data_IF_429547158683
#
_entry.id   IF_429547158683
#
_cell.length_a   1.000
_cell.length_b   1.000
_cell.length_c   1.000
_cell.angle_alpha   90.00
_cell.angle_beta   90.00
_cell.angle_gamma   90.00
#
_symmetry.space_group_name_H-M   'P 1'
#
loop_
_entity.id
_entity.type
_entity.pdbx_description
1 polymer ?
#
# COMPACT_ATOMS: atom_id res chain seq x y z
N UNK A 1 -21.59 20.76 -8.83
CA UNK A 1 -21.28 19.73 -8.51
C UNK A 1 -20.62 19.98 -6.85
N UNK A 2 -21.42 19.06 -5.75
CA UNK A 2 -20.93 19.09 -4.85
C UNK A 2 -20.22 17.96 -4.38
N UNK A 3 -19.34 18.66 -3.95
CA UNK A 3 -17.94 17.51 -3.29
C UNK A 3 -18.47 17.21 -2.26
N UNK A 4 -19.25 16.04 -1.96
CA UNK A 4 -19.31 15.32 -0.51
C UNK A 4 -18.09 15.52 0.38
N UNK A 5 -18.27 16.15 1.17
CA UNK A 5 -17.34 16.21 2.61
C UNK A 5 -17.34 14.95 3.24
N UNK A 6 -16.47 14.27 2.79
CA UNK A 6 -16.31 12.63 4.16
C UNK A 6 -16.02 13.25 5.67
N UNK A 7 -17.07 13.26 6.35
CA UNK A 7 -17.03 13.48 7.60
C UNK A 7 -16.27 12.26 8.44
N UNK A 8 -15.35 12.83 9.39
CA UNK A 8 -14.67 11.60 10.28
C UNK A 8 -15.25 10.69 10.66
N UNK A 9 -17.02 10.34 10.78
CA UNK A 9 -17.32 9.14 10.80
C UNK A 9 -17.27 8.03 10.12
N UNK A 10 -17.19 9.08 8.56
CA UNK A 10 -16.98 8.18 7.46
C UNK A 10 -16.01 7.47 7.06
N UNK A 11 -14.59 8.39 7.44
CA UNK A 11 -13.10 8.32 7.17
C UNK A 11 -12.86 7.05 8.14
N UNK A 12 -13.40 6.85 9.27
CA UNK A 12 -13.28 6.16 10.48
C UNK A 12 -14.28 4.74 9.91
N UNK A 13 -15.30 4.49 9.29
CA UNK A 13 -16.57 3.48 8.67
C UNK A 13 -15.75 3.15 7.51
N UNK A 14 -14.82 3.96 6.73
CA UNK A 14 -14.09 3.17 5.39
C UNK A 14 -12.81 2.55 5.73
N UNK A 15 -11.77 3.08 7.00
CA UNK A 15 -10.96 2.48 7.58
C UNK A 15 -11.71 0.83 8.10
N UNK A 16 -12.45 1.28 8.55
CA UNK A 16 -13.34 -0.84 9.73
C UNK A 16 -13.39 -1.38 8.23
N UNK A 17 -14.06 -0.99 7.38
CA UNK A 17 -14.29 -1.35 5.87
C UNK A 17 -12.93 -1.86 4.84
N UNK A 18 -12.09 -1.47 5.05
CA UNK A 18 -10.76 -1.49 4.68
C UNK A 18 -10.21 -2.54 5.37
N UNK A 19 -9.89 -2.68 6.96
CA UNK A 19 -9.28 -3.35 7.88
C UNK A 19 -10.12 -5.50 7.89
N UNK A 20 -11.43 -4.90 8.02
CA UNK A 20 -12.67 -6.15 7.65
C UNK A 20 -12.48 -6.70 6.35
N UNK A 21 -12.41 -6.36 5.45
CA UNK A 21 -11.70 -6.80 4.20
C UNK A 21 -10.50 -7.15 4.03
N UNK A 22 -9.42 -6.90 4.33
CA UNK A 22 -8.19 -7.19 4.61
C UNK A 22 -7.72 -8.27 5.20
N UNK A 23 -8.60 -8.18 7.11
CA UNK A 23 -9.16 -9.53 7.98
C UNK A 23 -9.29 -10.48 6.79
N UNK A 24 -10.48 -10.46 5.96
CA UNK A 24 -11.20 -11.46 5.48
C UNK A 24 -10.13 -12.25 4.30
N UNK A 25 -9.14 -11.50 3.59
CA UNK A 25 -8.21 -12.34 2.76
C UNK A 25 -7.64 -12.95 3.44
N UNK A 26 -7.23 -12.38 4.57
CA UNK A 26 -5.97 -13.08 5.70
C UNK A 26 -6.15 -14.48 5.78
N UNK A 27 -8.04 -14.84 6.05
CA UNK A 27 -8.05 -15.98 6.60
C UNK A 27 -7.98 -17.47 5.73
N UNK A 28 -8.15 -17.06 4.63
CA UNK A 28 -7.49 -18.27 3.36
C UNK A 28 -6.24 -18.60 3.21
N UNK A 29 -5.30 -17.66 3.32
CA UNK A 29 -4.05 -17.81 3.22
C UNK A 29 -3.26 -18.63 4.48
N UNK A 30 -3.76 -18.97 5.70
CA UNK A 30 -4.10 -19.82 6.48
C UNK A 30 -4.04 -21.33 6.42
N UNK A 31 -4.48 -21.65 4.85
CA UNK A 31 -4.87 -23.03 4.73
C UNK A 31 -3.48 -23.38 4.30
N UNK A 32 -3.39 -25.22 4.48
CA UNK A 32 -2.37 -26.10 4.67
C UNK A 32 -1.67 -25.95 3.43
N UNK A 33 -1.58 -25.14 2.59
CA UNK A 33 -1.09 -24.56 1.15
C UNK A 33 0.39 -23.77 1.53
N UNK A 34 1.11 -23.65 2.65
CA UNK A 34 2.04 -22.75 3.18
C UNK A 34 3.03 -23.23 4.14
N UNK A 35 4.01 -23.24 3.78
CA UNK A 35 5.23 -23.59 5.21
C UNK A 35 4.80 -22.29 5.93
N UNK A 36 5.18 -22.58 7.80
CA UNK A 36 5.06 -21.94 8.88
C UNK A 36 6.02 -20.31 8.43
N UNK A 37 7.18 -20.45 7.88
CA UNK A 37 7.81 -19.14 7.48
C UNK A 37 6.90 -18.22 6.54
N UNK A 38 6.37 -19.28 5.35
CA UNK A 38 6.10 -18.24 4.19
C UNK A 38 4.80 -17.82 4.41
N UNK A 39 4.20 -18.12 5.42
CA UNK A 39 2.77 -17.57 6.13
C UNK A 39 3.20 -16.42 6.81
N UNK A 40 4.05 -16.00 7.66
CA UNK A 40 4.63 -14.84 8.13
C UNK A 40 5.00 -13.79 6.91
N UNK A 41 5.73 -14.58 6.65
CA UNK A 41 6.43 -13.65 5.29
C UNK A 41 5.47 -12.75 4.51
N UNK A 42 4.32 -13.52 3.75
CA UNK A 42 3.16 -12.94 3.10
C UNK A 42 2.25 -12.27 4.04
N UNK A 43 2.01 -12.81 4.78
CA UNK A 43 0.97 -11.86 5.83
C UNK A 43 1.63 -10.73 6.12
N UNK A 44 2.83 -10.43 6.30
CA UNK A 44 3.42 -8.70 6.44
C UNK A 44 3.41 -8.36 4.83
N UNK A 45 3.40 -9.00 4.13
CA UNK A 45 3.24 -8.34 2.80
C UNK A 45 1.67 -7.47 2.72
N UNK A 46 1.07 -8.70 3.38
CA UNK A 46 -0.89 -8.21 3.06
C UNK A 46 -1.06 -6.62 4.24
N UNK A 47 -0.41 -7.38 5.42
CA UNK A 47 -0.68 -6.41 6.12
C UNK A 47 -0.44 -4.68 5.86
N UNK A 48 1.12 -4.68 5.31
CA UNK A 48 1.59 -3.34 4.67
C UNK A 48 0.62 -3.12 2.94
N UNK A 49 0.55 -3.95 2.32
CA UNK A 49 -0.58 -3.03 0.92
C UNK A 49 -2.09 -2.69 1.59
N UNK A 50 -2.71 -3.22 2.69
CA UNK A 50 -4.10 -2.96 3.09
C UNK A 50 -3.51 -1.04 4.00
N UNK A 51 -2.43 -1.35 4.95
CA UNK A 51 -2.03 0.09 5.20
C UNK A 51 -1.62 1.12 4.32
N UNK A 52 -0.22 0.54 3.29
CA UNK A 52 -1.11 1.53 2.01
C UNK A 52 -1.91 1.67 1.53
N UNK A 53 -2.53 0.80 0.69
CA UNK A 53 -4.10 1.48 0.41
C UNK A 53 -4.79 2.43 1.34
N UNK A 54 -4.90 2.20 2.39
CA UNK A 54 -5.38 3.21 3.47
C UNK A 54 -5.02 4.52 3.67
N UNK A 55 -3.55 4.92 3.68
CA UNK A 55 -2.85 6.11 3.13
C UNK A 55 -3.13 6.20 2.13
N UNK A 56 -3.14 5.70 1.34
CA UNK A 56 -2.80 6.54 -0.20
C UNK A 56 -4.48 6.72 -0.38
N UNK A 57 -5.95 6.34 0.31
CA UNK A 57 -7.03 6.79 -0.10
C UNK A 57 -6.83 8.20 1.02
N UNK A 58 -6.79 8.01 1.74
CA UNK A 58 -6.85 9.26 3.13
C UNK A 58 -5.65 10.51 2.25
N UNK A 59 -4.54 9.88 1.94
CA UNK A 59 -3.64 11.09 1.16
C UNK A 59 -4.40 11.35 0.09
N UNK A 60 -4.78 10.80 -1.22
CA UNK A 60 -5.42 11.47 -1.94
C UNK A 60 -7.26 12.38 -1.61
N UNK A 61 -7.80 11.96 -0.47
CA UNK A 61 -8.83 12.69 0.35
C UNK A 61 -8.16 14.12 0.61
N UNK A 62 -7.16 14.17 1.17
CA UNK A 62 -6.77 15.61 1.95
C UNK A 62 -6.18 16.28 0.92
N UNK A 63 -5.50 15.60 -0.02
CA UNK A 63 -5.07 16.32 -1.47
C UNK A 63 -6.07 16.83 -1.68
N UNK A 64 -7.25 16.33 -2.33
CA UNK A 64 -8.04 16.85 -2.83
C UNK A 64 -8.98 18.11 -1.96
N UNK A 65 -8.78 17.92 -0.44
CA UNK A 65 -9.45 19.25 0.27
C UNK A 65 -8.29 20.26 0.05
N UNK A 66 -7.13 20.35 0.33
CA UNK A 66 -6.10 21.16 0.63
C UNK A 66 -5.11 21.55 -0.66
N UNK A 67 -4.76 20.52 -1.39
CA UNK A 67 -4.36 21.16 -3.01
C UNK A 67 -3.00 21.21 -3.20
N UNK A 68 -2.48 20.78 -1.93
CA UNK A 68 -0.98 21.39 -1.89
C UNK A 68 0.10 20.22 -2.32
N UNK A 69 1.42 20.44 -2.81
CA UNK A 69 2.17 19.56 -3.80
C UNK A 69 2.68 18.52 -2.36
N UNK A 70 3.24 19.26 -0.88
CA UNK A 70 3.18 18.46 -0.10
C UNK A 70 2.21 17.11 0.40
N UNK A 71 0.92 17.17 0.22
CA UNK A 71 0.00 16.19 0.05
C UNK A 71 -0.24 14.88 -1.04
N UNK A 72 0.59 15.84 -2.51
CA UNK A 72 0.71 15.34 -3.65
C UNK A 72 1.69 14.25 -3.59
N UNK A 73 2.78 14.62 -2.97
CA UNK A 73 4.23 13.92 -2.64
C UNK A 73 3.95 12.69 -1.77
N UNK A 74 3.20 13.16 -0.55
CA UNK A 74 3.10 11.59 -0.04
C UNK A 74 2.06 10.97 -0.13
N UNK A 75 0.60 11.65 -1.50
CA UNK A 75 0.09 10.48 -1.73
C UNK A 75 0.80 9.45 -2.56
N UNK A 76 1.92 10.16 -3.33
CA UNK A 76 2.60 9.61 -4.71
C UNK A 76 3.04 8.04 -3.85
N UNK A 77 3.77 8.69 -2.92
CA UNK A 77 4.75 7.75 -1.82
C UNK A 77 3.76 6.48 -1.36
N UNK A 78 2.59 6.74 -0.50
CA UNK A 78 1.61 5.65 -0.42
C UNK A 78 1.62 5.00 -1.48
N UNK A 79 0.87 5.35 -2.29
CA UNK A 79 0.95 4.58 -3.67
C UNK A 79 1.98 3.65 -3.90
N UNK A 80 2.94 4.28 -4.38
CA UNK A 80 4.13 3.30 -4.58
C UNK A 80 4.46 2.21 -3.41
N UNK A 81 4.24 2.51 -2.00
CA UNK A 81 4.24 1.44 -1.40
C UNK A 81 3.41 0.54 -1.65
N UNK A 82 2.09 0.79 -1.68
CA UNK A 82 1.05 0.19 -2.18
C UNK A 82 1.20 -0.60 -3.41
N UNK A 83 1.82 -0.17 -4.39
CA UNK A 83 2.15 -1.18 -5.58
C UNK A 83 3.03 -2.02 -5.26
N UNK A 84 4.24 -1.48 -4.55
CA UNK A 84 5.56 -2.54 -3.68
C UNK A 84 4.76 -3.79 -3.13
N UNK A 85 4.04 -4.01 -2.14
CA UNK A 85 3.21 -4.68 -1.76
C UNK A 85 2.70 -5.45 -2.19
N UNK A 86 1.85 -4.64 -3.35
CA UNK A 86 0.66 -5.77 -4.41
C UNK A 86 1.90 -6.44 -5.04
N UNK A 87 2.61 -5.82 -5.63
CA UNK A 87 4.04 -6.44 -6.65
C UNK A 87 4.35 -7.92 -5.93
N UNK A 88 4.52 -7.81 -4.70
CA UNK A 88 5.43 -8.83 -3.64
C UNK A 88 4.49 -9.64 -3.56
N UNK A 89 3.41 -9.30 -3.23
CA UNK A 89 2.25 -10.76 -2.73
C UNK A 89 1.66 -11.13 -4.21
N UNK A 90 1.78 -10.70 -5.35
CA UNK A 90 1.56 -11.27 -7.04
C UNK A 90 2.81 -12.12 -7.01
N UNK A 91 4.13 -11.43 -6.76
CA UNK A 91 4.78 -12.89 -7.05
C UNK A 91 5.11 -13.74 -6.40
N UNK A 92 4.85 -13.60 -5.06
CA UNK A 92 4.48 -14.86 -4.25
C UNK A 92 3.50 -15.86 -4.61
N UNK A 93 2.53 -15.36 -4.84
CA UNK A 93 1.06 -15.88 -5.41
C UNK A 93 1.19 -16.59 -6.73
N UNK A 94 1.75 -15.92 -7.83
CA UNK A 94 1.96 -16.38 -9.17
C UNK A 94 3.23 -17.25 -9.78
N UNK A 95 4.06 -17.32 -8.50
CA UNK A 95 5.41 -17.87 -8.99
C UNK A 95 5.14 -19.77 -8.18
N UNK A 96 4.91 -20.05 -9.94
CA UNK A 96 5.31 -21.82 -9.94
C UNK A 96 6.40 -22.26 -10.05
N UNK A 97 7.30 -20.87 -10.53
CA UNK A 97 8.95 -20.71 -10.96
C UNK A 97 9.94 -19.68 -10.34
N UNK A 98 10.94 -20.25 -9.66
CA UNK A 98 11.73 -19.66 -8.55
C UNK A 98 11.77 -17.79 -9.02
N UNK A 99 11.64 -16.81 -8.97
CA UNK A 99 11.74 -15.32 -9.35
C UNK A 99 13.59 -15.38 -9.54
N UNK A 100 13.28 -15.27 -11.04
CA UNK A 100 14.85 -14.76 -11.37
C UNK A 100 15.50 -13.70 -10.84
N UNK A 101 16.54 -13.89 -9.51
CA UNK A 101 17.22 -12.58 -8.59
C UNK A 101 17.29 -11.69 -9.45
N UNK A 102 17.43 -11.53 -10.59
CA UNK A 102 17.41 -9.95 -11.36
C UNK A 102 16.12 -9.35 -11.66
N UNK A 103 15.27 -9.78 -12.07
CA UNK A 103 14.48 -8.97 -12.45
C UNK A 103 13.20 -8.29 -11.39
N UNK A 104 12.86 -8.84 -10.46
CA UNK A 104 11.92 -8.74 -8.70
C UNK A 104 12.75 -8.04 -8.28
N UNK A 105 13.73 -8.70 -8.03
CA UNK A 105 14.66 -7.67 -7.09
C UNK A 105 14.63 -6.19 -7.32
N UNK A 106 15.10 -5.63 -9.09
CA UNK A 106 15.04 -4.75 -10.04
C UNK A 106 13.68 -3.54 -9.45
N UNK A 107 12.95 -4.37 -9.48
CA UNK A 107 11.40 -4.31 -9.52
C UNK A 107 11.33 -3.03 -8.10
N UNK A 108 11.43 -4.07 -7.05
CA UNK A 108 11.36 -3.93 -5.52
C UNK A 108 12.19 -2.60 -5.42
N UNK A 109 13.37 -2.87 -5.39
CA UNK A 109 14.52 -1.55 -5.38
C UNK A 109 14.02 -0.43 -5.63
N UNK A 110 13.52 -0.39 -7.06
CA UNK A 110 13.00 0.35 -7.79
C UNK A 110 11.90 1.11 -7.58
N UNK A 111 10.83 0.68 -6.96
CA UNK A 111 10.07 1.40 -6.04
C UNK A 111 9.78 1.65 -5.07
N UNK A 112 11.03 1.38 -3.91
CA UNK A 112 11.80 1.49 -2.98
C UNK A 112 11.92 2.74 -3.34
N UNK A 113 12.95 3.09 -3.77
CA UNK A 113 13.92 4.49 -4.29
C UNK A 113 13.27 5.47 -5.02
N UNK A 114 11.65 5.12 -5.35
CA UNK A 114 11.06 6.05 -5.90
C UNK A 114 9.99 6.43 -4.70
N UNK A 115 9.88 5.67 -3.87
CA UNK A 115 9.09 5.70 -2.16
C UNK A 115 9.56 7.15 -1.80
N UNK A 116 11.12 6.58 -1.67
CA UNK A 116 12.00 7.49 -0.58
C UNK A 116 11.77 8.80 -0.95
N UNK A 117 12.03 8.95 -2.98
CA UNK A 117 12.46 9.84 -3.46
C UNK A 117 11.16 11.15 -3.59
N UNK A 118 9.89 10.32 -3.24
CA UNK A 118 8.56 11.24 -3.12
C UNK A 118 8.84 11.68 -1.79
N UNK A 119 9.64 11.11 -0.72
CA UNK A 119 9.40 11.52 0.59
C UNK A 119 10.55 12.55 1.14
N UNK A 120 11.55 12.08 0.64
CA UNK A 120 12.25 13.16 0.55
C UNK A 120 12.01 15.11 -0.28
N UNK A 121 11.70 14.79 -1.24
CA UNK A 121 11.22 16.00 -1.98
C UNK A 121 10.02 16.36 -1.17
N UNK A 122 9.06 15.63 -0.58
CA UNK A 122 8.11 16.18 0.25
C UNK A 122 7.99 16.87 1.42
N UNK A 123 9.15 16.76 2.32
CA UNK A 123 10.07 16.98 3.32
C UNK A 123 10.45 18.92 3.44
N UNK A 124 11.08 18.70 2.15
CA UNK A 124 11.90 19.78 1.80
C UNK A 124 10.55 21.15 1.44
N UNK A 125 9.57 20.64 1.49
CA UNK A 125 8.23 21.21 0.46
C UNK A 125 7.71 22.30 1.49
N UNK A 126 7.50 23.68 1.25
CA UNK A 126 6.83 24.53 2.08
C UNK A 126 5.53 25.22 1.86
N UNK A 127 4.88 24.50 0.71
CA UNK A 127 3.42 24.87 0.63
C UNK A 127 2.90 24.70 1.22
#
# INVERSE_FOLDING_TARGET
MQIARLDNRSKSKLLGILVTVGLIILIPITSENFTDENKIHISIHISSALLGMFLSIVAFLTYLEFKTTRLFLVMCAFITITSLEIFAIGSFVLSDIPPTPNIDSLITHGLIFTMLTFFAIGIFRSD
#
